data_IF_931909626272
#
_entry.id   IF_931909626272
#
_cell.length_a   1.000
_cell.length_b   1.000
_cell.length_c   1.000
_cell.angle_alpha   90.00
_cell.angle_beta   90.00
_cell.angle_gamma   90.00
#
_symmetry.space_group_name_H-M   'P 1'
#
loop_
_entity.id
_entity.type
_entity.pdbx_description
1 polymer ?
#
# COMPACT_ATOMS: atom_id res chain seq x y z
N UNK A 1 -36.71 57.19 -30.11
CA UNK A 1 -36.26 58.49 -30.43
C UNK A 1 -35.60 58.78 -30.00
N UNK A 2 -34.28 59.32 -30.43
CA UNK A 2 -33.80 59.43 -31.97
C UNK A 2 -32.16 58.73 -31.94
N UNK A 3 -31.91 58.45 -32.93
CA UNK A 3 -31.14 58.91 -34.39
C UNK A 3 -30.27 59.58 -34.24
N UNK A 4 -29.09 59.55 -34.60
CA UNK A 4 -28.36 58.79 -36.24
C UNK A 4 -26.67 58.80 -35.88
N UNK A 5 -26.36 58.04 -36.97
CA UNK A 5 -25.63 57.67 -38.05
C UNK A 5 -23.47 58.88 -37.79
N UNK A 6 -23.32 57.63 -38.01
CA UNK A 6 -21.80 58.09 -38.99
C UNK A 6 -20.82 57.04 -39.02
N UNK A 7 -20.98 55.67 -40.22
CA UNK A 7 -19.87 55.09 -40.90
C UNK A 7 -19.19 55.98 -41.83
N UNK A 8 -17.68 55.53 -41.68
CA UNK A 8 -17.29 55.33 -43.31
C UNK A 8 -16.06 54.45 -43.10
N UNK A 9 -15.69 53.11 -43.07
CA UNK A 9 -15.45 52.70 -44.45
C UNK A 9 -13.98 53.02 -44.70
N UNK A 10 -13.03 52.34 -45.02
CA UNK A 10 -11.79 52.04 -46.00
C UNK A 10 -11.24 50.82 -46.17
N UNK A 11 -11.95 50.14 -47.14
CA UNK A 11 -11.20 48.66 -47.87
C UNK A 11 -10.29 49.54 -48.57
N UNK A 12 -9.27 48.42 -48.50
CA UNK A 12 -8.68 47.36 -49.64
C UNK A 12 -6.89 47.64 -50.00
N UNK A 13 -6.66 46.64 -50.85
CA UNK A 13 -5.36 45.62 -50.48
C UNK A 13 -3.95 45.58 -51.88
N UNK A 14 -3.12 45.23 -51.22
CA UNK A 14 -1.94 45.15 -52.73
C UNK A 14 -0.82 44.48 -51.34
N UNK A 15 -0.38 43.05 -51.85
CA UNK A 15 -0.39 42.54 -53.07
C UNK A 15 1.30 42.26 -52.97
N UNK A 16 1.72 41.00 -53.02
CA UNK A 16 3.22 41.20 -53.31
C UNK A 16 3.70 39.69 -52.81
N UNK A 17 3.84 38.60 -54.20
CA UNK A 17 3.74 37.57 -54.18
C UNK A 17 5.60 37.38 -54.82
N UNK A 18 6.44 36.35 -54.02
CA UNK A 18 7.44 35.79 -54.38
C UNK A 18 8.50 36.13 -54.82
N UNK A 19 10.24 35.41 -54.80
CA UNK A 19 9.92 33.55 -55.21
C UNK A 19 11.19 33.02 -54.12
N UNK A 20 11.16 32.24 -53.38
CA UNK A 20 12.01 31.26 -54.30
C UNK A 20 14.15 31.34 -54.53
N UNK A 21 14.04 30.13 -54.17
CA UNK A 21 15.18 29.70 -54.29
C UNK A 21 16.76 30.23 -53.25
N UNK A 22 17.15 29.74 -52.50
CA UNK A 22 18.72 29.72 -52.72
C UNK A 22 19.15 27.80 -51.74
N UNK A 23 19.12 27.01 -52.59
CA UNK A 23 19.81 25.70 -51.82
C UNK A 23 21.49 25.83 -52.22
N UNK A 24 22.14 25.75 -51.40
CA UNK A 24 23.82 25.78 -51.40
C UNK A 24 24.18 25.23 -50.19
N UNK A 25 25.14 24.21 -50.66
CA UNK A 25 25.80 23.56 -49.73
C UNK A 25 26.75 23.37 -49.25
N UNK A 26 27.06 23.09 -47.77
CA UNK A 26 28.33 23.44 -47.24
C UNK A 26 28.48 22.00 -46.18
N UNK A 27 28.85 21.27 -47.45
CA UNK A 27 29.56 19.35 -46.73
C UNK A 27 31.01 20.53 -46.95
N UNK A 28 31.59 20.30 -45.79
CA UNK A 28 33.17 19.39 -45.53
C UNK A 28 33.81 19.87 -43.73
N UNK A 29 33.45 18.57 -43.27
CA UNK A 29 35.49 18.37 -42.09
C UNK A 29 34.89 18.75 -41.51
N UNK A 30 34.42 18.23 -40.15
CA UNK A 30 35.72 18.45 -38.86
C UNK A 30 35.54 16.82 -38.18
N UNK A 31 37.23 16.64 -37.76
CA UNK A 31 37.20 15.22 -37.82
C UNK A 31 36.86 14.58 -36.57
N UNK A 32 36.74 13.21 -36.75
CA UNK A 32 36.60 12.31 -35.78
C UNK A 32 37.25 12.50 -34.44
N UNK A 33 36.71 12.87 -33.33
CA UNK A 33 37.48 12.88 -32.05
C UNK A 33 36.87 11.50 -31.76
N UNK A 34 37.84 10.04 -31.62
CA UNK A 34 37.48 9.14 -31.19
C UNK A 34 37.43 9.14 -29.56
N UNK A 35 36.12 8.73 -29.06
CA UNK A 35 36.09 8.57 -27.83
C UNK A 35 37.06 7.46 -27.27
N UNK A 36 37.77 7.34 -26.98
CA UNK A 36 38.32 6.04 -26.56
C UNK A 36 37.84 5.93 -25.05
N UNK A 37 36.81 4.53 -24.84
CA UNK A 37 36.68 4.30 -23.14
C UNK A 37 37.76 4.24 -22.86
N UNK A 38 38.14 4.57 -21.25
CA UNK A 38 39.00 4.13 -20.24
C UNK A 38 38.82 2.44 -19.82
N UNK A 39 39.72 1.77 -20.97
CA UNK A 39 39.76 0.45 -19.98
C UNK A 39 40.61 0.42 -18.83
N UNK A 40 39.42 -0.06 -17.67
CA UNK A 40 39.60 -0.23 -16.54
C UNK A 40 41.00 -1.32 -16.87
N UNK A 41 42.30 -1.00 -16.15
CA UNK A 41 43.27 -2.38 -16.03
C UNK A 41 42.84 -2.89 -14.46
N UNK A 42 42.55 -4.03 -15.13
CA UNK A 42 42.31 -5.20 -13.75
C UNK A 42 44.02 -5.35 -13.36
N UNK A 43 43.77 -4.65 -12.18
CA UNK A 43 45.14 -4.88 -11.03
C UNK A 43 45.46 -6.36 -10.84
N UNK A 44 46.58 -6.75 -10.39
CA UNK A 44 46.43 -8.34 -10.23
C UNK A 44 45.46 -9.23 -8.80
N UNK A 45 44.87 -10.16 -9.26
CA UNK A 45 44.17 -10.55 -8.31
C UNK A 45 44.87 -11.28 -7.42
N UNK A 46 44.97 -10.35 -6.09
CA UNK A 46 45.21 -11.11 -5.09
C UNK A 46 44.60 -12.62 -4.52
N UNK A 47 45.49 -13.43 -4.19
CA UNK A 47 44.18 -14.97 -4.32
C UNK A 47 43.59 -14.95 -3.20
N UNK A 48 42.31 -14.57 -3.20
CA UNK A 48 41.16 -14.53 -2.33
C UNK A 48 41.69 -16.25 -1.29
N UNK A 49 42.35 -16.32 -0.13
CA UNK A 49 42.02 -17.38 0.91
C UNK A 49 40.75 -18.31 0.81
N UNK A 50 40.60 -19.37 0.82
CA UNK A 50 39.07 -20.25 1.07
C UNK A 50 38.38 -19.23 2.29
N UNK A 51 36.88 -19.63 2.40
CA UNK A 51 36.47 -19.39 3.25
C UNK A 51 36.37 -19.82 4.38
N UNK A 52 36.77 -19.10 5.57
CA UNK A 52 36.33 -19.89 6.85
C UNK A 52 35.35 -19.97 7.31
N UNK A 53 35.08 -21.48 7.66
CA UNK A 53 33.59 -21.61 8.44
C UNK A 53 33.42 -21.10 9.74
N UNK A 54 32.81 -20.33 10.24
CA UNK A 54 32.76 -20.19 12.03
C UNK A 54 31.48 -21.02 12.45
N UNK A 55 30.95 -22.08 11.90
CA UNK A 55 30.46 -22.67 12.25
C UNK A 55 30.86 -23.63 13.45
N UNK A 56 29.97 -23.91 14.99
CA UNK A 56 30.70 -25.00 15.90
C UNK A 56 30.31 -26.59 15.57
N UNK A 57 31.27 -27.44 14.71
CA UNK A 57 30.96 -28.69 14.50
C UNK A 57 29.65 -29.79 15.51
N UNK A 58 28.63 -28.82 15.17
CA UNK A 58 27.21 -29.97 15.39
C UNK A 58 26.64 -31.44 15.27
N UNK A 59 27.27 -32.24 15.86
CA UNK A 59 26.93 -34.17 16.47
C UNK A 59 25.70 -34.15 15.53
N UNK A 60 25.89 -34.58 14.42
CA UNK A 60 24.43 -34.62 13.77
C UNK A 60 23.55 -35.87 14.25
N UNK A 61 22.04 -35.55 14.99
CA UNK A 61 21.52 -36.47 15.74
C UNK A 61 21.19 -37.85 14.96
N UNK A 62 21.27 -38.72 16.19
CA UNK A 62 21.29 -39.98 15.46
C UNK A 62 19.38 -40.01 15.25
N UNK A 63 18.95 -40.46 14.06
CA UNK A 63 17.67 -40.70 13.52
C UNK A 63 17.48 -42.18 13.86
N UNK A 64 16.86 -42.33 15.43
CA UNK A 64 15.83 -43.87 15.35
C UNK A 64 15.17 -44.32 14.72
N UNK A 65 15.50 -46.05 13.83
CA UNK A 65 14.84 -46.63 13.01
C UNK A 65 13.45 -46.76 13.61
N UNK A 66 12.31 -47.12 12.49
CA UNK A 66 11.01 -47.25 12.64
C UNK A 66 10.63 -48.42 13.55
N UNK A 67 9.88 -48.82 14.73
CA UNK A 67 9.19 -49.67 15.39
C UNK A 67 7.83 -50.47 14.26
N UNK A 68 8.21 -51.66 13.82
CA UNK A 68 6.65 -52.23 13.11
C UNK A 68 5.45 -52.54 14.24
N UNK A 69 4.68 -51.85 14.17
CA UNK A 69 3.33 -52.22 15.14
C UNK A 69 2.84 -54.15 15.07
N UNK A 70 2.83 -54.48 16.07
CA UNK A 70 2.38 -55.77 16.30
C UNK A 70 1.13 -55.71 16.90
N UNK A 71 0.45 -55.86 15.99
CA UNK A 71 -1.08 -56.43 16.54
C UNK A 71 -1.61 -57.93 16.90
N UNK A 72 -2.17 -57.87 17.99
CA UNK A 72 -2.99 -59.08 19.13
C UNK A 72 -4.03 -58.15 19.40
N UNK A 73 -5.32 -58.89 18.46
CA UNK A 73 -6.77 -59.11 18.98
C UNK A 73 -6.62 -59.94 20.41
N UNK A 74 -7.70 -59.48 20.97
CA UNK A 74 -8.27 -60.35 22.43
C UNK A 74 -9.28 -59.45 23.00
N UNK A 75 -10.70 -59.80 22.83
CA UNK A 75 -12.06 -59.36 23.17
C UNK A 75 -12.52 -60.01 24.15
N UNK A 76 -13.48 -59.00 24.80
CA UNK A 76 -14.16 -59.65 25.87
C UNK A 76 -14.97 -58.61 26.80
N UNK A 77 -16.44 -58.61 26.26
CA UNK A 77 -17.33 -57.57 26.72
C UNK A 77 -17.66 -58.13 28.29
N UNK A 78 -18.64 -57.56 29.08
CA UNK A 78 -19.95 -57.32 28.86
C UNK A 78 -20.73 -56.06 29.78
N UNK A 79 -22.06 -55.94 28.55
CA UNK A 79 -22.79 -54.79 28.94
C UNK A 79 -23.58 -54.61 30.75
N UNK A 80 -24.19 -53.30 30.69
CA UNK A 80 -25.31 -52.98 29.86
C UNK A 80 -25.85 -51.71 29.86
N UNK A 81 -26.69 -51.84 29.22
CA UNK A 81 -27.76 -50.47 28.76
C UNK A 81 -27.99 -48.80 29.17
N UNK A 82 -28.70 -48.32 28.40
CA UNK A 82 -29.04 -46.97 28.76
C UNK A 82 -28.70 -45.76 27.09
N UNK A 83 -29.86 -46.01 26.57
CA UNK A 83 -29.74 -45.55 25.04
C UNK A 83 -30.54 -44.18 25.55
N UNK A 84 -29.50 -43.13 25.02
CA UNK A 84 -29.93 -41.68 24.46
C UNK A 84 -29.24 -41.08 23.23
N UNK A 85 -30.28 -41.39 22.49
CA UNK A 85 -29.31 -41.22 21.12
C UNK A 85 -29.14 -39.77 20.88
N UNK A 86 -27.74 -39.59 20.50
CA UNK A 86 -26.93 -38.39 20.51
C UNK A 86 -27.35 -37.94 18.87
N UNK A 87 -27.53 -36.80 18.68
CA UNK A 87 -27.99 -36.48 16.83
C UNK A 87 -26.25 -36.77 16.13
N UNK A 88 -26.60 -37.09 15.29
CA UNK A 88 -25.22 -37.74 14.35
C UNK A 88 -24.48 -35.74 14.32
N UNK A 89 -23.86 -35.71 14.54
CA UNK A 89 -22.67 -34.02 13.63
C UNK A 89 -23.06 -34.42 12.01
N UNK A 90 -24.29 -33.55 12.02
CA UNK A 90 -23.77 -32.80 10.42
C UNK A 90 -22.90 -32.30 10.38
N UNK A 91 -22.09 -32.91 9.35
CA UNK A 91 -20.67 -32.68 9.08
C UNK A 91 -21.63 -31.56 7.76
N UNK A 92 -21.98 -30.66 8.69
CA UNK A 92 -22.29 -28.99 7.95
C UNK A 92 -20.83 -28.39 7.92
N UNK A 93 -20.42 -28.12 6.72
CA UNK A 93 -18.94 -26.95 6.71
C UNK A 93 -19.69 -25.42 7.50
N UNK A 94 -19.24 -25.63 9.06
CA UNK A 94 -19.78 -24.21 9.50
C UNK A 94 -18.64 -23.43 9.28
N UNK A 95 -19.05 -22.40 8.45
CA UNK A 95 -18.24 -21.30 7.62
C UNK A 95 -18.86 -20.13 8.99
N UNK A 96 -17.65 -20.51 9.96
CA UNK A 96 -17.63 -19.01 11.11
C UNK A 96 -17.16 -17.79 10.04
N UNK A 97 -18.06 -17.05 11.10
CA UNK A 97 -17.03 -15.33 10.66
C UNK A 97 -16.03 -14.70 11.18
N UNK A 98 -14.88 -15.40 10.39
CA UNK A 98 -13.35 -14.52 11.60
C UNK A 98 -13.80 -12.95 11.66
N UNK A 99 -12.79 -13.17 13.08
CA UNK A 99 -12.87 -11.89 13.44
C UNK A 99 -11.91 -10.91 13.04
N UNK A 100 -11.72 -9.69 12.78
CA UNK A 100 -10.67 -8.45 12.22
C UNK A 100 -9.72 -9.08 12.96
N UNK A 101 -9.39 -9.61 14.55
CA UNK A 101 -8.00 -10.54 14.91
C UNK A 101 -7.88 -11.31 14.31
N UNK A 102 -8.95 -12.11 13.94
CA UNK A 102 -8.04 -13.78 12.96
C UNK A 102 -7.20 -12.68 11.97
N UNK A 103 -8.00 -11.81 11.32
CA UNK A 103 -6.97 -11.77 10.17
C UNK A 103 -5.15 -11.00 10.16
N UNK A 104 -5.34 -10.10 11.59
CA UNK A 104 -4.32 -10.49 12.16
C UNK A 104 -2.59 -10.79 12.16
N UNK A 105 -3.09 -12.28 11.31
CA UNK A 105 -2.24 -13.50 11.08
C UNK A 105 -1.57 -12.81 9.95
N UNK A 106 -2.07 -12.20 8.41
CA UNK A 106 -2.18 -12.87 7.77
C UNK A 106 -0.49 -11.38 7.19
N UNK A 107 0.16 -12.48 6.12
CA UNK A 107 1.64 -11.55 5.57
C UNK A 107 2.20 -12.69 4.55
N UNK A 108 2.32 -11.65 3.12
CA UNK A 108 2.79 -12.71 1.93
C UNK A 108 4.07 -13.23 2.17
N UNK A 109 5.13 -13.17 3.20
CA UNK A 109 6.26 -14.07 3.26
C UNK A 109 6.01 -15.29 4.61
N UNK A 110 5.55 -16.16 4.23
CA UNK A 110 5.42 -17.42 4.84
C UNK A 110 6.79 -18.15 5.25
N UNK A 111 7.21 -18.71 6.70
CA UNK A 111 7.89 -19.60 6.94
C UNK A 111 9.32 -19.93 6.43
N UNK A 112 8.44 -20.38 5.43
CA UNK A 112 9.12 -21.58 4.21
C UNK A 112 9.63 -20.65 2.58
N UNK A 113 9.28 -19.50 2.72
CA UNK A 113 9.44 -18.43 1.90
C UNK A 113 10.05 -17.02 1.97
N UNK A 114 11.09 -17.08 3.42
CA UNK A 114 11.47 -15.95 3.71
C UNK A 114 10.61 -15.20 4.70
N UNK A 115 9.83 -15.71 5.75
CA UNK A 115 9.42 -14.61 6.55
C UNK A 115 10.07 -15.25 7.58
N UNK A 116 9.43 -14.69 8.74
CA UNK A 116 9.76 -15.43 10.38
C UNK A 116 9.01 -17.04 10.44
N UNK A 117 9.02 -17.10 11.45
CA UNK A 117 8.38 -18.69 12.07
C UNK A 117 6.58 -18.03 12.49
N UNK A 118 6.22 -18.47 12.39
CA UNK A 118 4.72 -18.34 13.15
C UNK A 118 4.12 -17.81 14.52
N UNK A 119 5.55 -18.37 15.41
CA UNK A 119 5.50 -17.88 16.88
C UNK A 119 6.21 -16.83 17.08
N UNK A 120 6.57 -15.82 16.05
CA UNK A 120 7.42 -14.35 15.82
C UNK A 120 7.48 -13.74 16.93
N UNK A 121 6.02 -13.68 17.21
CA UNK A 121 5.00 -12.49 18.69
C UNK A 121 5.22 -13.44 19.86
N UNK A 122 5.72 -14.72 19.39
CA UNK A 122 5.42 -15.80 21.14
C UNK A 122 6.39 -14.92 22.16
N UNK A 123 5.66 -14.18 23.69
CA UNK A 123 5.82 -14.01 24.96
C UNK A 123 5.87 -12.39 24.50
N UNK A 124 5.44 -11.72 23.49
CA UNK A 124 5.16 -10.46 23.52
C UNK A 124 3.86 -10.03 23.69
N UNK A 125 3.83 -8.71 24.56
CA UNK A 125 2.19 -8.33 24.47
C UNK A 125 1.79 -7.91 23.33
N UNK A 126 0.84 -8.00 22.85
CA UNK A 126 0.33 -6.53 21.75
C UNK A 126 0.48 -5.57 22.12
N UNK A 127 -0.14 -4.43 23.40
CA UNK A 127 0.29 -3.51 23.62
C UNK A 127 1.48 -2.91 23.13
N UNK A 128 3.04 -3.94 23.41
CA UNK A 128 3.92 -3.31 23.32
C UNK A 128 4.11 -3.50 21.70
N UNK A 129 3.59 -4.49 21.31
CA UNK A 129 4.03 -4.12 20.15
C UNK A 129 3.52 -3.23 18.74
N UNK A 130 2.16 -3.22 19.02
CA UNK A 130 1.29 -2.11 18.60
C UNK A 130 1.76 -0.69 18.71
N UNK A 131 2.66 -0.47 20.33
CA UNK A 131 3.54 0.59 20.29
C UNK A 131 4.56 0.72 19.52
N UNK A 132 5.62 -0.23 19.45
CA UNK A 132 7.02 -0.55 18.70
C UNK A 132 7.02 -0.09 17.04
N UNK A 133 5.59 -0.98 16.60
CA UNK A 133 5.47 -1.30 15.12
C UNK A 133 5.66 0.14 14.47
N UNK A 134 4.81 1.29 14.94
CA UNK A 134 5.14 2.66 14.06
C UNK A 134 6.22 3.32 14.34
N UNK A 135 7.13 2.77 14.95
CA UNK A 135 8.30 3.37 15.52
C UNK A 135 9.44 3.06 15.02
N UNK A 136 9.29 1.40 14.28
CA UNK A 136 10.66 1.34 13.45
C UNK A 136 11.13 1.79 12.47
N UNK A 137 12.50 2.12 12.36
CA UNK A 137 13.13 3.52 12.28
C UNK A 137 13.31 3.22 10.82
N UNK A 138 13.61 4.25 9.78
CA UNK A 138 14.52 3.96 8.56
C UNK A 138 15.66 4.29 8.88
N UNK A 139 15.99 3.09 8.88
CA UNK A 139 17.59 2.99 8.77
C UNK A 139 18.19 3.34 7.50
N UNK A 140 19.64 3.41 7.51
CA UNK A 140 20.17 3.78 6.57
C UNK A 140 20.98 2.21 5.72
N UNK A 141 21.22 1.35 6.99
CA UNK A 141 21.83 0.38 7.08
C UNK A 141 20.91 -1.05 5.64
N UNK A 142 21.24 -1.72 4.48
CA UNK A 142 20.43 -2.65 3.94
C UNK A 142 20.11 -3.53 4.61
N UNK A 143 21.28 -3.93 5.54
CA UNK A 143 20.62 -5.36 6.25
C UNK A 143 19.90 -4.49 7.32
N UNK A 144 19.32 -4.09 8.09
CA UNK A 144 17.83 -3.08 8.97
C UNK A 144 17.17 -3.15 8.27
N UNK A 145 17.04 -2.31 6.66
CA UNK A 145 15.88 -2.22 5.87
C UNK A 145 15.50 -3.45 5.85
N UNK A 146 16.44 -4.60 5.52
CA UNK A 146 16.06 -6.01 4.89
C UNK A 146 15.17 -6.62 5.91
N UNK A 147 15.70 -6.58 7.40
CA UNK A 147 14.98 -7.33 8.53
C UNK A 147 13.40 -6.70 8.71
N UNK A 148 13.49 -5.19 8.53
CA UNK A 148 12.72 -4.57 9.18
C UNK A 148 11.49 -4.68 8.29
N UNK A 149 11.63 -4.96 7.10
CA UNK A 149 10.77 -5.51 5.35
C UNK A 149 10.29 -6.82 6.06
N UNK A 150 11.55 -7.51 6.18
CA UNK A 150 11.24 -9.28 6.59
C UNK A 150 10.07 -9.34 7.75
N UNK A 151 10.46 -8.24 9.11
CA UNK A 151 9.60 -8.36 9.91
C UNK A 151 7.76 -8.09 9.55
N UNK A 152 7.86 -6.77 8.93
CA UNK A 152 6.47 -6.24 8.46
C UNK A 152 5.39 -6.72 7.50
N UNK A 153 6.06 -8.06 6.62
CA UNK A 153 5.80 -8.58 5.80
C UNK A 153 5.49 -10.36 5.69
N UNK A 154 5.64 -10.76 7.39
CA UNK A 154 5.81 -12.51 7.75
C UNK A 154 4.60 -12.46 8.45
N UNK A 155 4.04 -13.71 7.60
CA UNK A 155 2.78 -14.39 8.41
C UNK A 155 3.35 -15.37 9.81
N UNK A 156 2.28 -14.41 10.67
CA UNK A 156 2.71 -14.67 12.32
C UNK A 156 1.34 -14.58 13.12
N UNK A 157 1.35 -15.48 13.78
CA UNK A 157 -0.20 -15.56 15.15
C UNK A 157 0.35 -14.51 15.64
N UNK A 158 -0.82 -13.32 15.96
CA UNK A 158 -0.66 -12.00 16.48
C UNK A 158 -0.27 -12.25 17.95
N UNK A 159 0.07 -11.14 18.68
CA UNK A 159 0.85 -11.42 20.23
C UNK A 159 -0.57 -11.19 20.89
N UNK A 160 -0.33 -11.73 22.08
CA UNK A 160 -1.31 -11.82 22.87
C UNK A 160 -1.34 -11.12 23.66
N UNK A 161 -2.70 -10.19 23.96
CA UNK A 161 -3.24 -9.40 24.85
C UNK A 161 -5.12 -8.99 24.21
N UNK A 162 -5.48 -7.97 24.79
CA UNK A 162 -6.44 -7.38 24.57
C UNK A 162 -6.75 -6.72 22.93
N UNK A 163 -7.91 -7.36 22.42
CA UNK A 163 -8.21 -6.97 20.79
C UNK A 163 -8.33 -5.52 21.11
N UNK A 164 -8.33 -4.73 21.51
CA UNK A 164 -8.94 -2.90 21.80
C UNK A 164 -7.64 -2.16 21.16
N UNK A 165 -8.12 -2.01 19.95
CA UNK A 165 -7.02 -0.86 19.57
C UNK A 165 -7.00 -1.56 17.88
N UNK A 166 -5.84 -0.40 17.20
CA UNK A 166 -5.53 -1.02 16.27
C UNK A 166 -5.22 -2.48 15.24
N UNK A 167 -5.58 -2.61 13.92
CA UNK A 167 -5.35 -3.79 13.43
C UNK A 167 -3.56 -3.67 13.51
N UNK A 168 -3.17 -4.85 13.34
CA UNK A 168 -1.43 -5.31 13.21
C UNK A 168 -1.23 -5.00 11.91
N UNK A 169 -2.35 -5.62 10.61
CA UNK A 169 -1.86 -5.23 9.55
C UNK A 169 -2.02 -3.91 9.29
N UNK A 170 -2.69 -3.04 9.47
CA UNK A 170 -3.37 -1.61 9.31
C UNK A 170 -1.43 -1.40 9.88
N UNK A 171 -1.30 -1.36 11.27
CA UNK A 171 -0.12 -0.52 11.56
C UNK A 171 1.53 -0.89 10.61
N UNK A 172 1.59 -2.30 10.41
CA UNK A 172 2.45 -3.02 9.61
C UNK A 172 2.60 -2.15 7.59
N UNK A 173 1.22 -2.34 7.50
CA UNK A 173 1.02 -1.60 6.26
C UNK A 173 1.38 0.11 5.76
N UNK A 174 1.14 1.01 7.35
CA UNK A 174 1.23 1.94 7.45
C UNK A 174 2.90 1.83 7.67
N UNK A 175 3.32 1.42 8.34
CA UNK A 175 5.07 1.86 8.61
C UNK A 175 5.59 1.09 7.47
N UNK A 176 5.12 0.43 6.36
CA UNK A 176 6.04 -0.27 5.12
C UNK A 176 5.25 0.99 4.01
N UNK A 177 4.24 1.88 3.98
CA UNK A 177 4.16 3.11 3.39
C UNK A 177 4.96 4.27 3.66
N UNK A 178 5.17 4.39 5.03
CA UNK A 178 5.85 5.53 5.68
C UNK A 178 7.49 5.42 5.19
N UNK A 179 7.92 4.17 5.20
CA UNK A 179 9.12 3.67 4.38
C UNK A 179 9.33 3.68 3.21
N UNK A 180 8.00 3.95 2.01
CA UNK A 180 8.35 4.62 0.75
C UNK A 180 8.06 2.39 0.58
N UNK A 181 8.04 1.46 0.81
CA UNK A 181 7.77 0.69 0.30
C UNK A 181 6.34 0.38 -0.06
N UNK A 182 6.29 0.91 -1.11
CA UNK A 182 4.96 0.99 -1.82
C UNK A 182 4.18 -0.63 -1.91
N UNK A 183 4.87 -1.14 -3.04
CA UNK A 183 4.25 -2.77 -3.41
C UNK A 183 4.41 -3.98 -2.27
N UNK A 184 5.55 -3.51 -1.41
CA UNK A 184 5.03 -4.47 -0.26
C UNK A 184 3.99 -3.75 0.86
N UNK A 185 3.38 -2.56 0.76
CA UNK A 185 2.42 -2.24 1.43
C UNK A 185 1.23 -2.27 0.58
N UNK A 186 0.99 -2.17 -0.23
CA UNK A 186 0.04 -3.21 -1.55
C UNK A 186 0.00 -4.58 -1.22
N UNK A 187 0.86 -5.39 -1.12
CA UNK A 187 0.87 -6.77 -1.37
C UNK A 187 -0.08 -6.94 0.13
N UNK A 188 0.99 -6.22 1.71
CA UNK A 188 0.04 -6.47 2.62
C UNK A 188 -1.48 -6.51 2.96
N UNK A 189 -1.62 -5.16 1.85
CA UNK A 189 -3.62 -4.58 2.16
C UNK A 189 -4.19 -5.65 1.68
N UNK A 190 -3.32 -6.48 0.32
CA UNK A 190 -3.73 -7.64 -0.76
C UNK A 190 -4.47 -8.55 0.40
N UNK A 191 -3.86 -8.80 1.24
CA UNK A 191 -4.45 -10.03 1.97
C UNK A 191 -4.97 -9.70 2.81
N UNK A 192 -5.96 -8.54 3.35
CA UNK A 192 -7.14 -8.66 3.79
C UNK A 192 -8.60 -8.35 3.45
N UNK A 193 -9.32 -9.55 3.27
CA UNK A 193 -10.74 -9.35 2.48
C UNK A 193 -11.30 -7.91 3.20
N UNK A 194 -12.29 -6.95 2.12
CA UNK A 194 -13.12 -6.10 2.24
C UNK A 194 -13.47 -5.86 3.24
N UNK A 195 -14.19 -6.93 3.47
CA UNK A 195 -15.40 -7.41 5.18
C UNK A 195 -14.36 -7.20 6.37
N UNK A 196 -13.38 -7.46 6.22
CA UNK A 196 -12.36 -6.99 7.48
C UNK A 196 -11.22 -6.27 7.45
N UNK A 197 -11.67 -4.91 6.93
CA UNK A 197 -11.00 -3.75 6.63
C UNK A 197 -11.21 -3.01 7.66
N UNK A 198 -10.05 -2.66 8.18
CA UNK A 198 -9.75 -1.51 9.31
C UNK A 198 -9.31 0.10 8.39
N UNK A 199 -9.68 0.72 9.52
CA UNK A 199 -9.66 2.14 8.77
C UNK A 199 -7.90 2.42 8.73
N UNK A 200 -6.93 2.07 9.34
CA UNK A 200 -5.93 2.18 8.55
C UNK A 200 -5.53 0.93 6.99
N UNK A 201 -5.99 -0.05 7.11
CA UNK A 201 -5.93 -0.70 5.68
C UNK A 201 -7.03 0.08 4.76
N UNK A 202 -7.73 0.68 4.79
CA UNK A 202 -8.58 1.60 3.86
C UNK A 202 -8.03 2.74 3.99
N UNK A 203 -6.63 3.68 4.49
CA UNK A 203 -6.22 4.50 4.33
C UNK A 203 -5.32 3.85 3.84
N UNK A 204 -4.32 2.88 3.81
CA UNK A 204 -3.33 2.93 2.83
C UNK A 204 -3.64 2.39 1.43
N UNK A 205 -4.70 1.37 1.54
CA UNK A 205 -5.50 1.26 0.38
C UNK A 205 -5.73 2.56 -0.32
N UNK A 206 -6.76 3.67 0.20
CA UNK A 206 -6.78 4.90 -1.08
C UNK A 206 -5.34 5.51 -0.99
N UNK A 207 -4.53 5.74 -0.28
CA UNK A 207 -2.75 6.40 -0.29
C UNK A 207 -2.10 5.59 -1.64
N UNK A 208 -2.08 4.58 -1.80
CA UNK A 208 -1.53 3.62 -2.59
C UNK A 208 -2.47 3.84 -4.12
N UNK A 209 -3.69 4.05 -4.54
CA UNK A 209 -4.52 4.47 -5.24
C UNK A 209 -4.32 5.70 -6.10
N UNK A 210 -4.02 6.61 -4.71
CA UNK A 210 -3.65 7.91 -5.34
C UNK A 210 -2.54 7.79 -5.76
N UNK A 211 -1.64 7.38 -5.26
CA UNK A 211 -0.33 8.01 -6.08
C UNK A 211 -0.01 6.72 -7.81
N UNK A 212 -0.78 6.10 -7.45
CA UNK A 212 -0.43 4.88 -8.46
C UNK A 212 -1.80 5.78 -9.62
N UNK A 213 -2.34 6.75 -9.39
CA UNK A 213 -3.58 8.03 -10.26
C UNK A 213 -4.56 6.94 -10.84
N UNK A 214 -4.87 5.73 -9.78
CA UNK A 214 -5.90 4.60 -9.95
C UNK A 214 -7.60 5.87 -9.26
N UNK A 215 -7.63 6.47 -10.29
CA UNK A 215 -8.61 7.34 -9.34
C UNK A 215 -10.44 6.45 -9.30
N UNK A 216 -10.60 5.92 -9.83
CA UNK A 216 -11.28 5.24 -10.36
C UNK A 216 -11.12 4.42 -8.88
N UNK A 217 -10.22 3.25 -8.76
CA UNK A 217 -10.28 2.24 -7.22
C UNK A 217 -9.90 3.24 -6.01
N UNK A 218 -9.61 4.46 -5.93
CA UNK A 218 -9.72 5.37 -4.84
C UNK A 218 -10.91 5.69 -4.49
N UNK A 219 -11.72 6.06 -5.61
CA UNK A 219 -13.20 6.23 -5.08
C UNK A 219 -14.02 4.99 -4.77
N UNK A 220 -13.80 4.08 -5.77
CA UNK A 220 -14.54 2.90 -5.04
C UNK A 220 -14.12 2.27 -3.29
N UNK A 221 -12.51 2.71 -3.36
CA UNK A 221 -12.27 2.46 -1.70
C UNK A 221 -12.75 3.51 -0.56
N UNK A 222 -13.25 5.11 -1.41
CA UNK A 222 -13.72 6.27 -0.54
C UNK A 222 -15.46 5.20 -0.54
N UNK A 223 -16.46 4.88 -1.35
CA UNK A 223 -17.13 4.69 -1.48
C UNK A 223 -17.88 3.20 -0.51
N UNK A 224 -16.87 2.84 -0.57
CA UNK A 224 -16.91 1.63 0.15
C UNK A 224 -16.77 1.69 1.92
N UNK A 225 -15.96 3.09 2.33
CA UNK A 225 -16.09 3.37 3.65
C UNK A 225 -17.62 3.71 4.31
N UNK A 226 -18.44 2.83 5.53
CA UNK A 226 -19.38 2.45 5.60
C UNK A 226 -19.36 3.26 7.14
N UNK A 227 -17.75 2.93 8.18
CA UNK A 227 -17.87 2.95 9.76
C UNK A 227 -17.95 4.41 9.79
N UNK A 228 -18.55 4.86 10.86
CA UNK A 228 -18.73 6.45 11.41
C UNK A 228 -17.18 6.88 11.93
N UNK A 229 -16.66 6.02 12.46
CA UNK A 229 -15.77 6.39 12.99
C UNK A 229 -14.47 6.85 12.27
N UNK A 230 -14.59 6.64 10.99
CA UNK A 230 -13.72 6.79 10.28
C UNK A 230 -14.35 8.37 8.91
N UNK A 231 -15.03 9.06 9.94
CA UNK A 231 -15.51 10.39 9.12
C UNK A 231 -14.77 11.75 9.41
N UNK A 232 -13.31 11.01 9.76
CA UNK A 232 -12.27 12.53 9.78
C UNK A 232 -12.39 13.41 8.74
N UNK A 233 -11.59 14.49 8.88
CA UNK A 233 -11.36 15.36 7.40
C UNK A 233 -10.75 14.61 6.57
N UNK A 234 -9.97 13.57 6.47
CA UNK A 234 -9.40 12.87 5.26
C UNK A 234 -9.96 12.08 4.67
N UNK A 235 -10.95 11.28 5.04
CA UNK A 235 -12.32 10.81 4.71
C UNK A 235 -13.09 11.68 3.80
N UNK A 236 -13.66 12.74 4.76
CA UNK A 236 -14.34 13.73 3.70
C UNK A 236 -13.98 14.75 2.68
N UNK A 237 -12.43 14.90 2.62
CA UNK A 237 -12.05 15.48 1.80
C UNK A 237 -11.85 14.74 0.51
N UNK A 238 -11.74 13.18 0.68
CA UNK A 238 -11.97 12.27 -0.15
C UNK A 238 -13.15 12.05 -1.29
N UNK A 239 -13.95 12.22 -0.06
CA UNK A 239 -15.35 12.10 -0.42
C UNK A 239 -15.50 13.29 -1.64
N UNK A 240 -15.48 14.43 -1.17
CA UNK A 240 -15.64 16.07 -1.75
C UNK A 240 -14.52 16.23 -3.22
N UNK A 241 -13.56 15.43 -3.44
CA UNK A 241 -12.42 14.88 -4.42
C UNK A 241 -13.14 14.06 -5.39
N UNK A 242 -13.80 13.06 -4.84
CA UNK A 242 -14.38 11.96 -5.78
C UNK A 242 -15.37 12.54 -6.53
N UNK A 243 -16.54 13.00 -5.21
CA UNK A 243 -17.57 13.87 -6.37
C UNK A 243 -17.28 14.77 -7.03
N UNK A 244 -16.02 15.44 -7.10
CA UNK A 244 -15.96 16.59 -8.16
C UNK A 244 -15.28 15.50 -9.13
N UNK A 245 -14.46 14.56 -9.34
CA UNK A 245 -14.27 13.80 -10.00
C UNK A 245 -14.80 13.30 -11.22
N UNK A 246 -16.34 12.70 -10.40
CA UNK A 246 -17.57 12.48 -11.13
C UNK A 246 -18.40 13.72 -11.47
N UNK A 247 -17.80 14.66 -10.97
CA UNK A 247 -18.72 15.77 -11.93
C UNK A 247 -20.25 16.28 -11.27
N UNK A 248 -19.95 15.83 -9.79
CA UNK A 248 -20.75 15.74 -8.94
C UNK A 248 -20.64 17.53 -7.75
N UNK A 249 -20.95 18.41 -8.48
CA UNK A 249 -20.50 19.72 -7.68
C UNK A 249 -21.32 20.25 -6.80
N UNK A 250 -22.51 19.80 -6.42
CA UNK A 250 -23.68 20.50 -5.70
C UNK A 250 -23.13 19.86 -4.38
N UNK A 251 -22.65 18.58 -4.70
CA UNK A 251 -22.74 17.57 -3.61
C UNK A 251 -21.01 17.75 -2.83
N UNK A 252 -20.43 18.42 -3.91
CA UNK A 252 -19.00 18.52 -3.56
C UNK A 252 -19.43 20.07 -2.69
N UNK A 253 -19.59 20.94 -2.71
CA UNK A 253 -19.79 22.32 -2.25
C UNK A 253 -20.60 22.27 -0.94
N UNK A 254 -21.65 21.06 -1.00
CA UNK A 254 -21.90 21.25 0.71
C UNK A 254 -20.99 20.22 1.12
N UNK A 255 -20.30 19.34 1.02
CA UNK A 255 -19.22 19.19 1.47
C UNK A 255 -17.92 19.95 2.24
N UNK A 256 -17.68 21.12 1.61
CA UNK A 256 -16.80 21.56 1.55
C UNK A 256 -17.59 22.89 2.78
N UNK A 257 -18.76 22.99 2.26
CA UNK A 257 -19.46 24.23 3.70
C UNK A 257 -19.20 23.27 5.37
N UNK A 258 -19.75 21.61 5.12
CA UNK A 258 -19.52 21.29 6.48
C UNK A 258 -18.61 21.14 7.05
N UNK A 259 -17.20 20.70 6.08
CA UNK A 259 -16.16 20.53 6.71
C UNK A 259 -15.37 21.77 7.24
N UNK A 260 -15.77 22.89 6.92
CA UNK A 260 -15.73 24.47 7.38
C UNK A 260 -15.96 24.21 8.91
N UNK A 261 -17.44 23.91 8.60
CA UNK A 261 -18.38 24.03 9.64
C UNK A 261 -17.77 23.36 11.01
N UNK A 262 -17.53 22.14 10.56
CA UNK A 262 -16.80 21.12 11.51
C UNK A 262 -15.04 21.70 12.11
N UNK A 263 -14.26 22.61 11.57
CA UNK A 263 -13.06 23.66 12.06
C UNK A 263 -12.42 22.56 11.18
N UNK A 264 -12.31 22.19 9.81
CA UNK A 264 -11.03 22.13 8.83
C UNK A 264 -11.09 23.18 8.25
N UNK A 265 -10.30 23.90 8.35
CA UNK A 265 -10.24 25.18 7.49
C UNK A 265 -8.91 24.86 6.37
N UNK A 266 -8.65 24.16 5.83
CA UNK A 266 -7.67 23.36 4.90
C UNK A 266 -7.84 24.92 3.56
N UNK A 267 -7.28 25.60 3.33
CA UNK A 267 -7.43 26.75 2.05
C UNK A 267 -6.75 26.56 0.83
N UNK A 268 -5.46 25.67 0.84
CA UNK A 268 -5.17 24.61 -0.01
C UNK A 268 -5.86 23.83 -0.96
N UNK A 269 -6.83 22.42 0.14
CA UNK A 269 -7.85 22.07 -0.36
C UNK A 269 -8.91 22.83 -1.02
N UNK A 270 -9.51 23.30 -0.32
CA UNK A 270 -10.31 24.17 -0.69
C UNK A 270 -10.14 25.18 -2.31
N UNK A 271 -9.12 25.62 -2.35
CA UNK A 271 -8.96 26.57 -3.54
C UNK A 271 -8.51 25.62 -4.89
N UNK A 272 -7.85 24.27 -4.21
CA UNK A 272 -7.91 23.46 -5.67
C UNK A 272 -9.74 22.51 -6.11
N UNK A 273 -10.34 22.34 -5.21
CA UNK A 273 -11.72 22.11 -5.21
C UNK A 273 -12.63 22.93 -5.50
N UNK A 274 -12.33 24.30 -5.31
CA UNK A 274 -12.91 24.95 -6.33
C UNK A 274 -12.22 25.19 -7.57
N UNK A 275 -11.30 25.04 -8.02
CA UNK A 275 -10.61 24.93 -9.39
C UNK A 275 -11.39 23.73 -10.13
N UNK A 276 -11.28 22.31 -9.29
CA UNK A 276 -12.21 21.11 -10.02
C UNK A 276 -13.94 21.47 -10.14
N UNK A 277 -13.76 22.48 -9.44
CA UNK A 277 -15.81 22.71 -9.60
C UNK A 277 -15.80 23.67 -10.75
N UNK A 278 -14.67 24.42 -11.39
CA UNK A 278 -14.90 25.23 -12.45
C UNK A 278 -14.74 26.87 -11.82
N UNK A 279 -14.67 27.02 -11.31
CA UNK A 279 -13.46 28.25 -10.62
C UNK A 279 -12.71 29.07 -10.98
N UNK A 280 -12.77 30.35 -11.51
CA UNK A 280 -11.45 30.79 -12.19
C UNK A 280 -10.15 31.61 -11.31
N UNK A 281 -10.64 31.21 -9.74
CA UNK A 281 -9.58 31.61 -9.22
C UNK A 281 -8.09 31.11 -8.84
N UNK A 282 -6.86 31.80 -8.37
CA UNK A 282 -5.47 31.28 -8.46
C UNK A 282 -5.48 30.38 -7.42
N UNK A 283 -4.79 29.14 -7.56
CA UNK A 283 -4.48 28.45 -6.75
C UNK A 283 -2.93 28.91 -6.00
N UNK A 284 -2.53 29.37 -4.69
CA UNK A 284 -1.30 29.63 -3.98
C UNK A 284 -1.14 28.32 -3.44
N UNK A 285 0.42 27.61 -3.50
CA UNK A 285 0.72 26.49 -3.18
C UNK A 285 0.52 26.70 -1.39
N UNK A 286 0.64 25.42 -0.96
CA UNK A 286 0.81 25.72 0.43
C UNK A 286 2.68 26.13 0.67
N UNK A 287 2.44 27.85 1.79
CA UNK A 287 4.61 27.40 2.05
C UNK A 287 4.84 26.78 2.62
N UNK A 288 5.84 26.67 1.66
CA UNK A 288 7.17 25.88 2.26
C UNK A 288 7.20 25.61 3.81
N UNK A 289 7.67 24.64 4.42
CA UNK A 289 7.75 24.97 5.99
C UNK A 289 9.35 25.48 6.37
#
# INVERSE_FOLDING_TARGET
MNGSDAEASGVGPRGGRAPAALVLALVASLAAAGTTLPTRAQGPEEPVGPPTLLAPAGEAPAVPAPATPSAAVGGGAPGPEGGTAAPAPETGIAVQELGTAETDYGGPLQPGAGGFGLALWQGSQRARVTALLPRLPVSASPTMQQLARRLLLSAARPPEGPLDGPGLIGLRAERLFAMGRLDDARSLVAEVPSRYEDAAVGRVRLDLAWLARDLDRACAVVDAVSDPRQQDAYWQKSLIFCQLHRGQVREAQLGLELLREQGDDDPAFAALADRLAGGRGDVQPPAAP
#
